data_IF_966543407602
#
_entry.id   IF_966543407602
#
_cell.length_a   1.000
_cell.length_b   1.000
_cell.length_c   1.000
_cell.angle_alpha   90.00
_cell.angle_beta   90.00
_cell.angle_gamma   90.00
#
_symmetry.space_group_name_H-M   'P 1'
#
loop_
_entity.id
_entity.type
_entity.pdbx_description
1 polymer ?
#
# COMPACT_ATOMS: atom_id res chain seq x y z
N UNK A 1 -38.01 -60.76 31.51
CA UNK A 1 -36.22 -61.05 32.35
C UNK A 1 -36.27 -61.43 30.69
N UNK A 2 -35.34 -60.51 30.10
CA UNK A 2 -34.29 -59.50 30.63
C UNK A 2 -34.15 -58.50 29.59
N UNK A 3 -34.07 -57.14 29.71
CA UNK A 3 -33.69 -56.23 28.65
C UNK A 3 -32.04 -55.90 28.11
N UNK A 4 -32.10 -55.63 27.47
CA UNK A 4 -30.90 -55.43 26.51
C UNK A 4 -30.82 -54.28 26.74
N UNK A 5 -29.45 -53.78 27.46
CA UNK A 5 -29.19 -52.56 27.68
C UNK A 5 -27.81 -52.31 27.29
N UNK A 6 -27.80 -51.37 25.64
CA UNK A 6 -26.91 -51.16 24.81
C UNK A 6 -26.46 -49.34 25.85
N UNK A 7 -25.54 -50.01 26.00
CA UNK A 7 -24.76 -48.46 26.61
C UNK A 7 -23.30 -47.98 25.58
N UNK A 8 -24.27 -46.83 25.01
CA UNK A 8 -23.21 -45.78 23.75
C UNK A 8 -22.97 -44.54 25.15
N UNK A 9 -21.44 -44.58 24.63
CA UNK A 9 -20.69 -43.53 25.50
C UNK A 9 -20.68 -42.63 24.75
N UNK A 10 -21.55 -41.35 24.86
CA UNK A 10 -21.76 -40.21 23.78
C UNK A 10 -20.14 -39.24 24.39
N UNK A 11 -19.28 -39.87 23.45
CA UNK A 11 -18.38 -38.77 23.57
C UNK A 11 -18.51 -37.31 22.89
N UNK A 12 -18.98 -36.20 23.51
CA UNK A 12 -18.92 -34.65 23.55
C UNK A 12 -18.09 -34.22 24.03
N UNK A 13 -16.55 -34.34 23.04
CA UNK A 13 -15.51 -33.45 23.24
C UNK A 13 -16.27 -31.91 22.97
N UNK A 14 -15.61 -31.66 24.01
CA UNK A 14 -15.77 -30.12 24.23
C UNK A 14 -14.81 -28.99 23.65
N UNK A 15 -14.80 -29.15 22.50
CA UNK A 15 -14.07 -28.33 21.24
C UNK A 15 -13.98 -26.70 21.93
N UNK A 16 -12.72 -26.49 23.05
CA UNK A 16 -12.51 -25.03 23.44
C UNK A 16 -11.88 -24.58 21.88
N UNK A 17 -12.49 -24.04 20.75
CA UNK A 17 -12.06 -23.18 20.51
C UNK A 17 -11.74 -21.91 20.90
N UNK A 18 -10.82 -21.55 21.40
CA UNK A 18 -9.99 -20.28 21.68
C UNK A 18 -11.08 -18.81 20.66
N UNK A 19 -11.81 -18.04 21.80
CA UNK A 19 -12.11 -16.66 21.36
C UNK A 19 -11.50 -15.95 20.26
N UNK A 20 -10.13 -15.93 20.29
CA UNK A 20 -9.12 -15.27 19.22
C UNK A 20 -9.40 -15.43 17.82
N UNK A 21 -10.40 -16.18 17.46
CA UNK A 21 -10.64 -15.79 16.04
C UNK A 21 -11.85 -14.85 15.45
N UNK A 22 -12.21 -14.39 16.29
CA UNK A 22 -13.48 -13.18 16.28
C UNK A 22 -12.65 -11.99 16.12
N UNK A 23 -12.02 -11.85 16.97
CA UNK A 23 -11.25 -10.26 16.52
C UNK A 23 -10.03 -10.32 15.59
N UNK A 24 -9.71 -11.11 15.29
CA UNK A 24 -8.43 -11.19 13.73
C UNK A 24 -9.01 -10.92 12.38
N UNK A 25 -10.58 -11.44 12.05
CA UNK A 25 -11.07 -11.31 10.77
C UNK A 25 -11.47 -9.55 10.23
N UNK A 26 -11.91 -8.67 11.61
CA UNK A 26 -12.51 -7.44 11.21
C UNK A 26 -12.12 -7.26 12.61
N UNK A 27 -10.80 -6.27 12.85
CA UNK A 27 -10.86 -5.66 14.32
C UNK A 27 -12.49 -4.61 14.24
N UNK A 28 -13.10 -5.07 14.89
CA UNK A 28 -13.99 -3.31 15.01
C UNK A 28 -13.31 -2.16 14.84
N UNK A 29 -14.19 -1.80 13.71
CA UNK A 29 -13.27 0.10 13.48
C UNK A 29 -12.91 0.99 14.49
N UNK A 30 -12.05 1.18 14.69
CA UNK A 30 -11.66 2.23 15.75
C UNK A 30 -12.61 3.53 15.66
N UNK A 31 -13.43 3.42 16.24
CA UNK A 31 -13.88 5.27 16.35
C UNK A 31 -12.58 6.06 16.76
N UNK A 32 -11.68 6.27 15.69
CA UNK A 32 -10.93 7.44 15.77
C UNK A 32 -11.72 9.05 16.63
N UNK A 33 -11.69 8.99 17.79
CA UNK A 33 -11.89 10.35 18.01
C UNK A 33 -11.06 10.78 18.61
N UNK A 34 -10.15 11.80 18.65
CA UNK A 34 -9.17 12.72 19.71
C UNK A 34 -7.92 12.33 19.19
N UNK A 35 -6.94 13.32 18.48
CA UNK A 35 -5.43 12.97 18.64
C UNK A 35 -5.24 13.91 20.14
N UNK A 36 -4.24 13.93 20.68
CA UNK A 36 -3.67 15.03 21.80
C UNK A 36 -2.42 15.68 21.25
N UNK A 37 -2.54 17.16 21.51
CA UNK A 37 -1.64 18.29 20.95
C UNK A 37 -0.46 17.89 21.56
N UNK A 38 0.33 18.98 20.76
CA UNK A 38 1.67 19.66 21.33
C UNK A 38 2.99 18.95 21.91
N UNK A 39 3.90 19.33 20.72
CA UNK A 39 5.29 20.08 22.19
C UNK A 39 6.10 20.58 20.44
N UNK A 40 6.10 21.56 20.23
CA UNK A 40 6.96 22.63 19.35
C UNK A 40 7.92 22.62 20.15
N UNK A 41 8.96 22.21 19.35
CA UNK A 41 10.76 22.81 20.07
C UNK A 41 11.05 23.88 18.84
N UNK A 42 11.46 25.10 19.60
CA UNK A 42 11.57 26.28 18.84
C UNK A 42 12.57 26.34 18.02
N UNK A 43 12.97 26.54 16.87
CA UNK A 43 14.22 27.29 16.08
C UNK A 43 14.92 28.17 16.71
N UNK A 44 15.53 28.71 17.30
CA UNK A 44 16.10 30.15 17.44
C UNK A 44 16.87 30.42 16.23
N UNK A 45 16.28 31.27 15.67
CA UNK A 45 17.39 32.05 14.70
C UNK A 45 18.87 32.86 15.11
N UNK A 46 19.72 33.17 14.98
CA UNK A 46 20.23 34.22 14.87
C UNK A 46 21.24 34.66 13.61
N UNK A 47 20.79 35.56 13.11
CA UNK A 47 21.18 36.54 11.68
C UNK A 47 22.25 37.65 12.54
N UNK A 48 23.57 37.97 12.64
CA UNK A 48 23.96 39.50 12.68
C UNK A 48 24.96 39.80 11.67
N UNK A 49 24.00 40.59 10.90
CA UNK A 49 24.67 41.31 10.28
C UNK A 49 26.01 42.68 10.34
N UNK A 50 27.01 42.93 9.60
CA UNK A 50 27.83 43.99 9.92
C UNK A 50 28.35 44.34 8.27
N UNK A 51 28.24 45.14 8.06
CA UNK A 51 28.78 46.08 6.71
C UNK A 51 30.30 46.61 6.59
N UNK A 52 30.96 46.05 5.42
CA UNK A 52 31.88 46.89 5.39
C UNK A 52 31.70 46.83 3.36
N UNK A 53 31.49 48.45 3.30
CA UNK A 53 31.46 48.80 1.48
C UNK A 53 32.81 49.06 1.31
N UNK A 54 33.05 48.42 0.06
CA UNK A 54 34.63 48.38 -0.45
C UNK A 54 34.19 49.30 -1.92
N UNK A 55 34.40 50.28 -1.79
CA UNK A 55 33.94 51.15 -3.40
C UNK A 55 35.49 50.82 -4.10
N UNK A 56 35.26 49.80 -5.37
CA UNK A 56 36.14 49.30 -6.24
C UNK A 56 35.84 50.15 -7.34
N UNK A 57 36.76 50.80 -8.38
CA UNK A 57 36.50 51.77 -9.83
C UNK A 57 36.37 50.75 -10.71
N UNK A 58 35.30 51.39 -11.65
CA UNK A 58 34.70 50.46 -12.50
C UNK A 58 36.62 50.68 -13.40
N UNK A 59 37.47 49.75 -13.34
CA UNK A 59 38.10 49.12 -14.15
C UNK A 59 37.82 47.60 -14.79
N UNK A 60 37.16 47.58 -16.17
CA UNK A 60 37.02 46.38 -16.80
C UNK A 60 38.02 45.15 -16.44
N UNK A 61 37.95 44.22 -15.68
CA UNK A 61 38.73 43.44 -15.69
C UNK A 61 39.22 42.84 -16.30
N UNK A 62 40.49 42.31 -17.25
CA UNK A 62 40.98 41.72 -18.21
C UNK A 62 39.88 40.01 -17.77
N UNK A 63 40.07 39.76 -17.08
CA UNK A 63 39.66 38.65 -16.91
C UNK A 63 37.97 38.46 -17.00
N UNK A 64 37.26 39.51 -16.89
CA UNK A 64 35.98 40.06 -17.06
C UNK A 64 35.58 39.93 -18.71
N UNK A 65 36.45 40.71 -19.49
CA UNK A 65 36.35 40.61 -21.00
C UNK A 65 36.70 38.95 -21.48
N UNK A 66 37.45 38.37 -20.84
CA UNK A 66 38.18 37.59 -21.48
C UNK A 66 36.92 36.14 -21.17
N UNK A 67 36.48 36.16 -19.59
CA UNK A 67 35.04 35.12 -19.54
C UNK A 67 33.86 35.30 -20.45
N UNK A 68 33.85 36.93 -21.18
CA UNK A 68 32.39 37.16 -21.68
C UNK A 68 33.11 36.76 -22.95
N UNK A 69 34.06 36.77 -23.94
CA UNK A 69 34.43 36.68 -24.89
C UNK A 69 34.29 35.06 -25.15
N UNK A 70 35.07 34.00 -24.34
CA UNK A 70 34.53 32.74 -24.22
C UNK A 70 33.15 32.25 -24.29
N UNK A 71 32.55 32.81 -23.07
CA UNK A 71 30.99 32.61 -23.40
C UNK A 71 30.48 32.98 -24.60
N UNK A 72 30.48 34.27 -25.31
CA UNK A 72 30.00 34.85 -26.76
C UNK A 72 30.29 34.21 -27.80
N UNK A 73 31.75 33.81 -27.65
CA UNK A 73 32.27 32.81 -28.91
C UNK A 73 31.13 31.71 -29.21
N UNK A 74 30.49 31.83 -30.00
CA UNK A 74 29.22 30.66 -31.18
C UNK A 74 29.28 29.08 -30.37
N UNK A 75 28.96 28.69 -29.94
CA UNK A 75 29.14 27.30 -30.25
C UNK A 75 28.64 26.76 -31.70
N UNK A 76 29.08 26.20 -32.47
CA UNK A 76 29.13 25.76 -33.92
C UNK A 76 27.28 24.80 -33.54
N UNK A 77 26.11 26.14 -34.16
CA UNK A 77 25.10 25.31 -34.24
C UNK A 77 24.78 24.40 -35.18
N UNK A 78 25.49 22.89 -34.55
CA UNK A 78 25.28 21.53 -35.74
C UNK A 78 25.21 20.49 -34.59
N UNK A 79 24.20 20.86 -33.67
CA UNK A 79 23.99 19.62 -32.62
C UNK A 79 22.41 19.76 -31.90
N UNK A 80 21.12 20.21 -32.63
CA UNK A 80 20.37 19.82 -32.94
C UNK A 80 20.00 18.25 -33.48
N UNK A 81 21.02 17.39 -32.51
CA UNK A 81 20.54 15.75 -32.87
C UNK A 81 19.37 15.65 -31.93
N UNK A 82 18.35 15.93 -32.60
CA UNK A 82 16.66 15.04 -32.42
C UNK A 82 17.54 13.99 -31.59
N UNK A 83 17.19 14.17 -30.41
CA UNK A 83 17.22 12.76 -29.94
C UNK A 83 15.67 11.94 -30.18
N UNK A 84 16.56 11.25 -31.06
CA UNK A 84 15.69 10.28 -31.66
C UNK A 84 15.58 9.30 -30.84
N UNK A 85 14.85 8.65 -29.87
CA UNK A 85 15.08 7.91 -28.87
C UNK A 85 14.47 6.55 -29.75
N UNK A 86 16.42 6.22 -30.29
CA UNK A 86 16.61 5.35 -30.94
C UNK A 86 16.06 4.20 -30.21
N UNK A 87 14.58 3.40 -30.47
CA UNK A 87 14.32 1.80 -29.46
C UNK A 87 15.23 0.90 -29.91
N UNK A 88 16.36 1.24 -30.14
CA UNK A 88 18.05 0.36 -29.52
C UNK A 88 17.28 -0.68 -28.45
N UNK A 89 17.41 -1.57 -28.48
CA UNK A 89 17.57 -2.82 -27.51
C UNK A 89 18.21 -2.78 -26.44
N UNK A 90 19.52 -1.84 -26.93
CA UNK A 90 20.80 -1.84 -26.22
C UNK A 90 20.31 -0.16 -25.23
N UNK A 91 18.79 0.36 -25.19
CA UNK A 91 19.02 1.76 -24.44
C UNK A 91 18.52 1.14 -23.04
N UNK A 92 19.75 1.26 -22.14
CA UNK A 92 19.50 0.93 -20.69
C UNK A 92 18.34 1.76 -19.99
N UNK A 93 18.55 2.80 -20.37
CA UNK A 93 17.65 3.90 -19.58
C UNK A 93 15.78 3.31 -19.91
N UNK A 94 15.80 2.84 -20.77
CA UNK A 94 14.21 2.98 -21.93
C UNK A 94 14.33 1.47 -20.81
N UNK A 95 14.85 0.62 -20.91
CA UNK A 95 14.90 -1.06 -20.12
C UNK A 95 14.47 -0.71 -18.28
N UNK A 96 15.09 0.08 -17.82
CA UNK A 96 14.95 0.42 -16.92
C UNK A 96 13.27 1.23 -16.38
N UNK A 97 13.48 2.50 -16.91
CA UNK A 97 11.96 3.05 -16.72
C UNK A 97 10.95 2.18 -17.19
N UNK A 98 10.79 0.84 -18.38
CA UNK A 98 9.79 0.15 -18.38
C UNK A 98 10.02 -1.26 -17.69
N UNK A 99 11.05 -1.28 -16.87
CA UNK A 99 10.71 -2.18 -15.82
C UNK A 99 9.91 -1.49 -14.74
N UNK A 100 10.53 -0.22 -14.23
CA UNK A 100 10.16 0.49 -13.47
C UNK A 100 8.45 0.32 -13.32
N UNK A 101 7.96 1.29 -14.49
CA UNK A 101 6.62 1.11 -14.68
C UNK A 101 5.60 -0.08 -14.80
N UNK A 102 6.08 -1.23 -15.36
CA UNK A 102 5.60 -2.18 -15.18
C UNK A 102 5.25 -2.79 -13.99
N UNK A 103 6.41 -2.67 -13.01
CA UNK A 103 6.51 -3.38 -11.56
C UNK A 103 5.58 -2.70 -10.72
N UNK A 104 5.42 -1.11 -11.19
CA UNK A 104 4.48 -0.29 -10.13
C UNK A 104 2.93 -0.89 -10.63
N UNK A 105 3.07 -0.70 -11.80
CA UNK A 105 1.75 -1.43 -12.08
C UNK A 105 0.70 -2.82 -11.54
N UNK A 106 1.85 -3.46 -11.77
CA UNK A 106 1.89 -5.33 -11.43
C UNK A 106 1.34 -5.66 -10.14
N UNK A 107 2.44 -4.44 -9.40
CA UNK A 107 2.18 -4.43 -7.84
C UNK A 107 0.76 -3.64 -7.31
N UNK A 108 0.62 -2.61 -8.14
CA UNK A 108 -0.94 -1.95 -8.02
C UNK A 108 -2.05 -2.85 -8.18
N UNK A 109 -1.97 -3.65 -9.58
CA UNK A 109 -3.01 -4.35 -9.54
C UNK A 109 -2.81 -5.44 -8.62
N UNK A 110 -1.85 -6.52 -8.10
CA UNK A 110 -2.20 -7.10 -6.95
C UNK A 110 -2.64 -6.48 -5.43
N UNK A 111 -2.54 -5.47 -5.66
CA UNK A 111 -3.13 -4.63 -4.02
C UNK A 111 -4.28 -4.36 -4.37
N UNK A 112 -5.09 -3.64 -5.72
CA UNK A 112 -6.10 -3.72 -6.43
C UNK A 112 -6.82 -4.88 -6.07
N UNK A 113 -6.56 -6.00 -6.29
CA UNK A 113 -7.18 -6.99 -6.41
C UNK A 113 -7.22 -8.03 -4.81
N UNK A 114 -6.39 -7.39 -4.03
CA UNK A 114 -6.55 -7.91 -2.49
C UNK A 114 -7.28 -7.06 -2.01
N UNK A 115 -7.68 -5.49 -2.47
CA UNK A 115 -9.17 -4.60 -1.88
C UNK A 115 -10.10 -5.30 -2.07
N UNK A 116 -10.21 -5.62 -3.31
CA UNK A 116 -11.36 -6.13 -4.09
C UNK A 116 -11.93 -7.13 -3.07
N UNK A 117 -11.00 -7.90 -3.25
CA UNK A 117 -11.55 -9.35 -2.26
C UNK A 117 -11.46 -9.00 -0.97
N UNK A 118 -11.04 -8.33 -0.52
CA UNK A 118 -11.50 -8.08 1.08
C UNK A 118 -13.40 -7.54 1.45
N UNK A 119 -12.82 -6.55 -0.15
CA UNK A 119 -14.53 -5.66 0.36
C UNK A 119 -15.99 -6.87 -0.23
N UNK A 120 -15.19 -7.73 -1.20
CA UNK A 120 -15.96 -8.74 -1.27
C UNK A 120 -16.46 -9.83 -0.46
N UNK A 121 -15.55 -9.93 0.19
CA UNK A 121 -15.56 -10.52 1.80
C UNK A 121 -16.56 -9.85 2.41
N UNK A 122 -16.59 -8.67 2.75
CA UNK A 122 -17.28 -7.59 3.41
C UNK A 122 -18.66 -7.49 3.48
N UNK A 123 -19.00 -7.33 2.27
CA UNK A 123 -20.76 -7.36 1.48
C UNK A 123 -21.41 -8.58 1.78
N UNK A 124 -20.54 -9.88 1.59
CA UNK A 124 -21.31 -11.31 1.54
C UNK A 124 -21.14 -11.41 3.47
N UNK A 125 -20.51 -11.19 4.33
CA UNK A 125 -20.44 -10.81 5.71
C UNK A 125 -21.83 -10.42 6.04
N UNK A 126 -21.77 -8.84 5.46
CA UNK A 126 -22.75 -8.06 6.20
C UNK A 126 -24.29 -8.53 4.90
N UNK A 127 -24.23 -9.34 4.16
CA UNK A 127 -25.42 -9.91 3.73
C UNK A 127 -26.01 -11.37 4.73
N UNK A 128 -24.96 -12.02 5.46
CA UNK A 128 -25.12 -12.92 6.36
C UNK A 128 -25.82 -12.44 7.74
N UNK A 129 -24.91 -11.26 8.07
CA UNK A 129 -25.34 -10.70 9.13
C UNK A 129 -26.68 -10.02 9.05
N UNK A 130 -27.02 -9.03 7.80
CA UNK A 130 -28.24 -8.76 7.58
C UNK A 130 -29.74 -9.74 7.81
N UNK A 131 -29.30 -11.28 7.31
CA UNK A 131 -29.87 -12.45 7.93
C UNK A 131 -30.02 -12.67 9.38
N UNK A 132 -29.41 -12.14 9.92
CA UNK A 132 -29.56 -12.28 11.56
C UNK A 132 -29.27 -13.40 12.08
N UNK A 133 -27.96 -13.94 11.64
CA UNK A 133 -26.75 -14.71 11.67
C UNK A 133 -25.97 -14.28 12.59
N UNK A 134 -25.55 -14.97 13.17
CA UNK A 134 -24.25 -14.50 14.71
C UNK A 134 -22.92 -14.48 13.80
N UNK A 135 -22.48 -13.63 14.10
CA UNK A 135 -20.51 -13.45 14.04
C UNK A 135 -20.14 -14.41 13.24
N UNK A 136 -20.18 -16.09 14.28
CA UNK A 136 -19.75 -17.10 13.48
C UNK A 136 -20.01 -17.23 12.63
N UNK A 137 -21.21 -17.88 12.93
CA UNK A 137 -22.42 -18.30 11.58
C UNK A 137 -21.69 -17.06 10.24
N UNK A 138 -22.24 -15.89 10.31
CA UNK A 138 -21.68 -15.51 8.92
C UNK A 138 -20.17 -15.63 8.27
N UNK A 139 -19.18 -15.86 9.28
CA UNK A 139 -17.73 -16.05 8.81
C UNK A 139 -17.74 -17.32 8.85
N UNK A 140 -18.63 -18.43 8.76
CA UNK A 140 -18.19 -20.06 8.62
C UNK A 140 -19.48 -20.18 7.13
N UNK A 141 -20.37 -19.28 6.64
CA UNK A 141 -21.07 -19.34 5.74
C UNK A 141 -20.14 -18.67 4.60
N UNK A 142 -19.18 -17.18 4.61
CA UNK A 142 -18.26 -16.46 3.55
C UNK A 142 -17.08 -17.20 3.43
N UNK A 143 -16.46 -18.50 4.48
CA UNK A 143 -15.94 -19.11 4.16
C UNK A 143 -15.76 -20.46 3.39
N UNK A 144 -16.96 -20.89 3.77
CA UNK A 144 -17.71 -21.79 2.56
C UNK A 144 -18.28 -21.51 0.96
N UNK A 145 -18.35 -20.12 1.00
CA UNK A 145 -18.65 -19.53 -0.18
C UNK A 145 -17.57 -19.34 -0.59
N UNK A 146 -16.35 -18.56 -0.08
CA UNK A 146 -14.80 -18.65 -1.25
C UNK A 146 -14.25 -19.86 -1.16
N UNK A 147 -14.81 -21.13 -0.47
CA UNK A 147 -14.05 -22.23 -0.60
C UNK A 147 -15.12 -23.34 -2.03
N UNK A 148 -16.04 -22.78 -2.02
CA UNK A 148 -16.68 -23.49 -3.03
C UNK A 148 -16.39 -22.75 -4.03
N UNK A 149 -16.16 -21.55 -4.56
CA UNK A 149 -15.56 -20.96 -5.70
C UNK A 149 -14.14 -21.39 -6.26
N UNK A 150 -13.52 -21.30 -4.91
CA UNK A 150 -11.54 -21.78 -5.47
C UNK A 150 -12.04 -23.19 -5.95
N UNK A 151 -10.25 -23.56 -6.55
CA UNK A 151 -9.85 -24.84 -6.71
C UNK A 151 -9.81 -25.43 -5.92
N UNK A 152 -9.29 -26.67 -5.59
CA UNK A 152 -9.27 -27.55 -4.08
C UNK A 152 -7.71 -27.64 -4.37
N UNK A 153 -6.54 -27.46 -4.91
CA UNK A 153 -5.35 -27.34 -5.22
C UNK A 153 -4.76 -26.25 -4.05
N UNK A 154 -5.94 -25.48 -3.82
CA UNK A 154 -5.56 -24.34 -2.67
C UNK A 154 -5.41 -25.05 -1.08
N UNK A 155 -4.07 -24.72 -0.37
CA UNK A 155 -4.03 -25.68 0.82
C UNK A 155 -4.82 -24.15 1.68
N UNK A 156 -5.97 -24.82 2.30
CA UNK A 156 -6.49 -23.88 4.29
C UNK A 156 -5.31 -23.04 4.34
N UNK A 157 -4.63 -23.52 4.81
CA UNK A 157 -3.14 -22.31 5.08
C UNK A 157 -3.12 -20.95 4.33
N UNK A 158 -2.82 -21.46 3.20
CA UNK A 158 -2.88 -20.35 1.73
C UNK A 158 -3.82 -19.39 1.71
N UNK A 159 -5.02 -20.25 1.83
CA UNK A 159 -6.55 -19.69 1.25
C UNK A 159 -6.45 -18.28 2.93
N UNK A 160 -6.50 -18.98 4.54
CA UNK A 160 -6.23 -18.26 5.21
C UNK A 160 -5.32 -17.25 5.19
N UNK A 161 -4.17 -16.95 4.57
CA UNK A 161 -3.41 -15.77 4.69
C UNK A 161 -3.65 -14.91 3.67
N UNK A 162 -3.78 -15.74 2.67
CA UNK A 162 -4.85 -14.73 1.23
C UNK A 162 -6.00 -13.61 1.67
N UNK A 163 -6.55 -13.80 2.52
CA UNK A 163 -8.09 -13.54 3.27
C UNK A 163 -7.67 -12.78 4.22
N UNK A 164 -6.72 -13.14 5.49
CA UNK A 164 -6.33 -12.42 6.41
C UNK A 164 -5.39 -10.65 5.33
N UNK A 165 -4.14 -10.79 4.34
CA UNK A 165 -3.59 -10.31 3.69
C UNK A 165 -4.84 -9.24 3.36
N UNK A 166 -6.16 -9.80 2.65
CA UNK A 166 -7.37 -8.83 1.93
C UNK A 166 -8.04 -8.56 3.03
N UNK A 167 -8.03 -8.65 4.23
CA UNK A 167 -8.69 -8.06 5.23
C UNK A 167 -8.21 -6.80 5.62
N UNK A 168 -6.56 -7.03 5.87
CA UNK A 168 -6.23 -5.82 5.96
C UNK A 168 -6.13 -5.08 5.24
N UNK A 169 -5.31 -5.25 3.50
CA UNK A 169 -5.51 -4.48 2.87
C UNK A 169 -7.03 -3.55 2.50
N UNK A 170 -7.80 -4.13 2.48
CA UNK A 170 -9.52 -3.39 2.88
C UNK A 170 -9.55 -2.25 3.87
N UNK A 171 -9.06 -3.12 4.89
CA UNK A 171 -9.44 -1.57 6.26
C UNK A 171 -8.65 -0.62 6.07
N UNK A 172 -6.96 -1.14 5.66
CA UNK A 172 -5.99 0.07 5.44
C UNK A 172 -7.22 1.19 4.15
N UNK A 173 -6.77 0.92 3.39
CA UNK A 173 -7.60 1.52 1.74
C UNK A 173 -9.11 1.93 2.23
N UNK A 174 -10.08 1.46 2.96
CA UNK A 174 -11.10 2.25 3.44
C UNK A 174 -10.88 3.31 4.83
N UNK A 175 -10.13 3.39 5.34
CA UNK A 175 -9.28 4.26 5.83
C UNK A 175 -8.71 5.59 5.55
N UNK A 176 -7.80 5.01 4.33
CA UNK A 176 -6.96 5.87 3.80
C UNK A 176 -7.60 6.77 2.35
N UNK A 177 -8.22 5.89 2.12
CA UNK A 177 -8.87 6.37 1.06
C UNK A 177 -8.63 5.54 -0.47
N UNK A 178 -9.77 4.63 -1.25
CA UNK A 178 -9.21 3.84 -2.63
C UNK A 178 -8.56 4.47 -3.45
N UNK A 179 -8.66 5.77 -3.50
CA UNK A 179 -7.98 6.36 -4.22
C UNK A 179 -6.71 6.75 -4.27
N UNK A 180 -6.04 6.25 -3.12
CA UNK A 180 -4.38 5.63 -2.67
C UNK A 180 -3.95 4.59 -2.96
N UNK A 181 -4.53 3.70 -3.54
CA UNK A 181 -4.25 2.48 -4.79
C UNK A 181 -3.72 3.38 -5.92
N UNK A 182 -4.16 4.76 -6.15
CA UNK A 182 -3.86 5.02 -7.66
C UNK A 182 -2.90 6.20 -7.86
#
# INVERSE_FOLDING_TARGET
MVDATSGSQNTNDSMDISPALSTAYFPSLPQYSSLPEKRVSEFTSKSSSKKVKKHVSKEDSPILKKLIEELTSTIPENSKKAIEVNESTNNFLYHYNKIMQTESKASREVIESYFNFGEAMKKRFDYYKNLKHGDRACLALVNDEIRKQLPDNITNDALKKRKERAGKIYGLFVSIGKEKIR
#
